data_IF_627045683936
#
_entry.id   IF_627045683936
#
_cell.length_a   1.000
_cell.length_b   1.000
_cell.length_c   1.000
_cell.angle_alpha   90.00
_cell.angle_beta   90.00
_cell.angle_gamma   90.00
#
_symmetry.space_group_name_H-M   'P 1'
#
loop_
_entity.id
_entity.type
_entity.pdbx_description
1 polymer ?
#
# COMPACT_ATOMS: atom_id res chain seq x y z
N UNK A 1 53.79 2.78 -46.81
CA UNK A 1 52.68 3.46 -46.18
C UNK A 1 51.82 2.75 -44.72
N UNK A 2 51.87 2.58 -43.84
CA UNK A 2 51.52 1.64 -42.95
C UNK A 2 50.45 2.58 -42.51
N UNK A 3 48.75 2.18 -42.50
CA UNK A 3 47.92 2.56 -41.58
C UNK A 3 47.67 2.08 -40.25
N UNK A 4 47.90 3.13 -39.60
CA UNK A 4 47.63 2.81 -38.32
C UNK A 4 46.07 2.02 -37.58
N UNK A 5 45.98 1.20 -37.17
CA UNK A 5 44.94 0.72 -36.71
C UNK A 5 44.66 1.23 -35.07
N UNK A 6 43.88 2.77 -35.20
CA UNK A 6 43.83 3.21 -33.79
C UNK A 6 42.02 2.92 -33.47
N UNK A 7 42.12 1.26 -32.54
CA UNK A 7 41.18 0.61 -31.99
C UNK A 7 40.96 1.62 -30.72
N UNK A 8 39.74 2.73 -31.18
CA UNK A 8 39.77 3.46 -29.65
C UNK A 8 39.16 2.57 -28.39
N UNK A 9 39.96 2.47 -27.26
CA UNK A 9 39.15 2.05 -26.05
C UNK A 9 38.05 1.81 -25.78
N UNK A 10 37.04 0.77 -26.14
CA UNK A 10 35.95 0.92 -25.91
C UNK A 10 35.62 0.79 -24.18
N UNK A 11 35.79 1.86 -23.19
CA UNK A 11 35.43 1.67 -21.78
C UNK A 11 33.95 1.11 -21.27
N UNK A 12 34.18 0.08 -22.00
CA UNK A 12 32.29 -0.90 -21.04
C UNK A 12 32.84 -1.08 -19.85
N UNK A 13 32.24 -0.05 -18.68
CA UNK A 13 31.72 -0.62 -17.44
C UNK A 13 31.75 0.71 -16.16
N UNK A 14 30.73 1.32 -16.66
CA UNK A 14 29.83 2.27 -15.89
C UNK A 14 28.81 1.96 -15.84
N UNK A 15 28.39 0.69 -16.06
CA UNK A 15 26.84 0.01 -15.38
C UNK A 15 26.62 0.57 -13.96
N UNK A 16 25.48 1.57 -14.10
CA UNK A 16 24.83 1.81 -12.40
C UNK A 16 24.11 0.54 -12.09
N UNK A 17 25.12 -0.60 -11.42
CA UNK A 17 24.77 -1.82 -10.95
C UNK A 17 23.65 -1.11 -9.26
N UNK A 18 22.41 -0.88 -9.69
CA UNK A 18 21.50 -0.88 -8.57
C UNK A 18 21.44 -2.20 -7.34
N UNK A 19 22.01 -1.26 -6.51
CA UNK A 19 22.06 -2.33 -5.64
C UNK A 19 20.76 -2.96 -4.97
N UNK A 20 20.36 -4.19 -5.56
CA UNK A 20 18.95 -5.08 -4.44
C UNK A 20 19.47 -5.64 -2.98
N UNK A 21 18.55 -5.06 -2.35
CA UNK A 21 18.46 -5.55 -1.10
C UNK A 21 17.09 -6.20 -0.10
N UNK A 22 17.32 -7.15 0.41
CA UNK A 22 15.58 -7.82 0.80
C UNK A 22 14.80 -6.67 1.69
N UNK A 23 14.09 -6.80 1.45
CA UNK A 23 12.81 -5.63 2.26
C UNK A 23 12.84 -6.39 3.60
N UNK A 24 12.92 -5.73 4.59
CA UNK A 24 12.59 -6.08 6.07
C UNK A 24 12.26 -4.63 6.61
N UNK A 25 11.81 -5.01 7.76
CA UNK A 25 10.95 -3.83 8.81
C UNK A 25 11.73 -2.75 8.86
N UNK A 26 12.91 -2.78 9.29
CA UNK A 26 13.49 -1.33 9.53
C UNK A 26 13.89 -0.79 7.83
N UNK A 27 13.38 -1.40 7.00
CA UNK A 27 13.56 -0.29 5.43
C UNK A 27 12.34 0.01 5.62
N UNK A 28 11.37 -0.39 6.00
CA UNK A 28 9.66 0.10 5.74
C UNK A 28 9.84 1.44 6.54
N UNK A 29 10.51 0.79 8.14
CA UNK A 29 10.38 2.15 8.93
C UNK A 29 11.10 3.44 8.95
N UNK A 30 12.34 3.33 7.59
CA UNK A 30 13.02 4.28 7.15
C UNK A 30 12.20 5.14 6.28
N UNK A 31 11.76 3.93 5.19
CA UNK A 31 10.64 4.87 4.74
C UNK A 31 9.83 5.70 4.93
N UNK A 32 8.85 4.97 5.84
CA UNK A 32 7.57 6.16 6.81
C UNK A 32 8.47 7.49 7.58
N UNK A 33 9.46 6.89 8.37
CA UNK A 33 10.66 8.21 8.98
C UNK A 33 10.75 9.54 7.58
N UNK A 34 10.87 8.80 6.74
CA UNK A 34 11.41 9.69 5.20
C UNK A 34 10.02 10.43 4.84
N UNK A 35 9.01 10.06 4.96
CA UNK A 35 7.60 10.86 4.60
C UNK A 35 7.15 11.25 6.02
N UNK A 36 7.90 11.34 7.13
CA UNK A 36 7.12 12.06 8.23
C UNK A 36 5.97 11.60 8.63
N UNK A 37 5.73 10.24 8.34
CA UNK A 37 4.41 9.68 8.90
C UNK A 37 4.35 8.93 9.81
N UNK A 38 3.41 8.76 11.04
CA UNK A 38 3.66 8.44 12.46
C UNK A 38 2.93 7.05 12.01
N UNK A 39 3.62 6.12 12.93
CA UNK A 39 3.53 4.24 12.92
C UNK A 39 3.53 4.11 14.25
N UNK A 40 3.18 3.01 14.26
CA UNK A 40 3.38 1.86 15.25
C UNK A 40 3.88 0.06 14.75
N UNK A 41 3.95 -0.21 15.78
CA UNK A 41 4.51 -1.74 15.29
C UNK A 41 3.45 -2.79 15.86
N UNK A 42 2.60 -3.48 14.92
CA UNK A 42 1.90 -4.59 15.70
C UNK A 42 2.00 -5.67 15.81
N UNK A 43 3.50 -5.71 14.67
CA UNK A 43 4.35 -7.30 15.06
C UNK A 43 5.85 -7.09 15.25
N UNK A 44 6.40 -8.24 14.74
CA UNK A 44 7.87 -8.20 14.51
C UNK A 44 8.18 -8.34 12.91
N UNK A 45 7.15 -8.44 12.23
CA UNK A 45 7.00 -7.85 10.69
C UNK A 45 6.08 -7.20 10.53
N UNK A 46 5.37 -6.51 10.84
CA UNK A 46 4.72 -5.49 10.68
C UNK A 46 4.41 -4.13 11.49
N UNK A 47 4.36 -3.08 10.52
CA UNK A 47 4.71 -1.87 10.83
C UNK A 47 2.37 -1.42 10.84
N UNK A 48 1.81 -0.37 11.26
CA UNK A 48 0.80 0.45 11.32
C UNK A 48 0.81 1.65 11.24
N UNK A 49 0.13 2.36 10.33
CA UNK A 49 0.21 3.71 10.00
C UNK A 49 -1.21 4.09 10.16
N UNK A 50 -1.97 4.70 11.40
CA UNK A 50 -3.02 5.34 11.84
C UNK A 50 -3.29 6.55 10.92
N UNK A 51 -4.67 6.94 9.64
CA UNK A 51 -4.86 7.67 9.47
C UNK A 51 -6.27 7.95 9.49
N UNK A 52 -6.99 9.16 9.60
CA UNK A 52 -7.97 9.52 9.94
C UNK A 52 -9.44 8.57 9.68
N UNK A 53 -8.88 8.02 8.55
CA UNK A 53 -10.28 7.12 8.09
C UNK A 53 -10.06 5.94 7.60
N UNK A 54 -8.58 5.21 7.87
CA UNK A 54 -8.43 3.99 7.82
C UNK A 54 -7.17 3.63 8.60
N UNK A 55 -6.49 2.63 8.55
CA UNK A 55 -5.04 1.84 9.68
C UNK A 55 -4.49 1.48 8.13
N UNK A 56 -3.28 1.54 7.76
CA UNK A 56 -2.38 0.99 7.39
C UNK A 56 -1.24 -0.04 7.42
N UNK A 57 -1.20 -1.33 7.39
CA UNK A 57 -0.08 -2.47 7.57
C UNK A 57 1.15 -2.36 6.60
N UNK A 58 1.66 -2.33 7.06
CA UNK A 58 3.12 -2.72 6.09
C UNK A 58 3.31 -3.85 6.23
N UNK A 59 3.26 -4.85 5.54
CA UNK A 59 3.72 -6.51 6.09
C UNK A 59 5.07 -6.76 5.29
N UNK A 60 5.78 -7.15 6.14
CA UNK A 60 7.19 -8.03 5.81
C UNK A 60 7.17 -9.65 5.73
N UNK A 61 6.53 -10.02 6.04
CA UNK A 61 6.53 -11.72 6.99
C UNK A 61 6.60 -12.62 5.77
N UNK A 62 6.32 -12.58 4.48
CA UNK A 62 6.57 -13.31 3.31
C UNK A 62 7.91 -12.38 2.95
N UNK A 63 8.58 -13.26 2.56
CA UNK A 63 10.38 -13.06 2.01
C UNK A 63 10.31 -12.56 0.33
N UNK A 64 9.20 -13.26 -0.03
CA UNK A 64 9.11 -12.89 -1.51
C UNK A 64 8.08 -11.43 -2.22
N UNK A 65 7.21 -11.25 -1.04
CA UNK A 65 5.72 -10.21 -1.57
C UNK A 65 6.40 -9.33 0.09
N UNK A 66 5.74 -7.89 -0.61
CA UNK A 66 6.00 -6.40 0.67
C UNK A 66 4.68 -6.46 -0.01
N UNK A 67 3.75 -6.64 0.75
CA UNK A 67 1.98 -5.86 1.18
C UNK A 67 1.86 -4.76 1.72
N UNK A 68 0.98 -4.13 1.23
CA UNK A 68 0.90 -3.05 1.91
C UNK A 68 -0.72 -2.90 1.72
N UNK A 69 -1.54 -3.17 3.23
CA UNK A 69 -3.12 -3.53 3.31
C UNK A 69 -4.10 -2.42 4.34
N UNK A 70 -4.41 -2.14 3.90
CA UNK A 70 -5.63 -0.99 4.28
C UNK A 70 -6.94 -1.26 5.13
N UNK A 71 -7.21 -0.87 6.18
CA UNK A 71 -8.34 -1.61 6.44
C UNK A 71 -9.07 -0.14 6.81
N UNK A 72 -10.53 0.44 5.55
CA UNK A 72 -11.38 1.45 6.04
C UNK A 72 -11.39 0.95 7.41
N UNK A 73 -12.08 2.60 7.83
CA UNK A 73 -13.25 2.53 9.26
C UNK A 73 -14.66 2.50 8.74
N UNK A 74 -15.19 2.40 7.82
CA UNK A 74 -16.63 2.41 7.23
C UNK A 74 -17.07 0.74 7.80
N UNK A 75 -17.66 0.19 8.04
CA UNK A 75 -18.04 -1.06 8.58
C UNK A 75 -19.40 -1.05 8.04
N UNK A 76 -20.03 -2.34 7.49
CA UNK A 76 -21.08 -2.20 7.30
C UNK A 76 -22.08 -3.13 8.45
N UNK A 77 -23.46 -3.12 8.75
CA UNK A 77 -23.90 -3.81 9.85
C UNK A 77 -25.37 -3.98 9.96
N UNK A 78 -25.48 -4.07 8.61
CA UNK A 78 -27.20 -4.82 8.10
C UNK A 78 -26.46 -5.23 6.31
N UNK A 79 -27.41 -6.22 6.13
CA UNK A 79 -27.50 -6.46 4.30
C UNK A 79 -27.48 -5.23 3.20
N UNK A 80 -28.09 -4.54 3.79
CA UNK A 80 -28.09 -3.16 3.15
C UNK A 80 -26.63 -2.42 2.89
N UNK A 81 -25.82 -1.99 3.78
CA UNK A 81 -24.78 -1.91 3.61
C UNK A 81 -24.09 -2.43 3.42
N UNK A 82 -24.19 -3.81 3.32
CA UNK A 82 -23.22 -5.23 2.92
C UNK A 82 -23.06 -5.17 1.70
N UNK A 83 -24.48 -4.99 0.93
CA UNK A 83 -24.43 -4.73 -0.63
C UNK A 83 -23.76 -3.73 -1.16
N UNK A 84 -23.95 -2.64 -0.41
CA UNK A 84 -23.16 -1.21 -1.13
C UNK A 84 -21.93 -1.57 -1.35
N UNK A 85 -21.45 -2.05 -0.26
CA UNK A 85 -20.20 -2.61 0.22
C UNK A 85 -19.41 -3.71 -1.13
N UNK A 86 -20.14 -4.44 -1.28
CA UNK A 86 -20.10 -5.47 -2.61
C UNK A 86 -20.09 -4.79 -3.93
N UNK A 87 -20.67 -3.91 -3.94
CA UNK A 87 -20.59 -2.99 -5.46
C UNK A 87 -19.36 -2.25 -5.87
N UNK A 88 -18.99 -1.41 -4.76
CA UNK A 88 -17.87 -0.96 -4.70
C UNK A 88 -16.62 -1.61 -4.59
N UNK A 89 -16.46 -2.84 -3.79
CA UNK A 89 -15.55 -3.70 -4.20
C UNK A 89 -15.29 -3.95 -5.35
N UNK A 90 -16.68 -4.82 -6.27
CA UNK A 90 -16.48 -5.00 -7.65
C UNK A 90 -16.21 -4.08 -8.33
N UNK A 91 -16.61 -2.63 -8.39
CA UNK A 91 -16.40 -1.85 -9.25
C UNK A 91 -14.77 -1.43 -8.79
N UNK A 92 -14.09 -1.51 -7.53
CA UNK A 92 -12.84 -1.47 -7.97
C UNK A 92 -12.11 -2.65 -8.42
N UNK A 93 -12.32 -3.40 -8.39
CA UNK A 93 -11.63 -4.61 -8.80
C UNK A 93 -11.56 -4.95 -10.59
N UNK A 94 -12.89 -4.21 -10.66
CA UNK A 94 -12.82 -4.27 -12.28
C UNK A 94 -12.94 -3.22 -12.88
N UNK A 95 -12.45 -2.23 -12.36
CA UNK A 95 -12.11 -0.92 -13.56
C UNK A 95 -11.00 0.28 -12.89
N UNK A 96 -10.55 -0.01 -11.70
CA UNK A 96 -8.98 0.25 -11.22
C UNK A 96 -7.73 -0.46 -11.76
N UNK A 97 -6.89 -0.22 -11.80
CA UNK A 97 -5.39 -1.36 -12.09
C UNK A 97 -4.95 -1.56 -10.64
N UNK A 98 -5.19 -1.09 -9.38
CA UNK A 98 -5.20 -1.25 -7.47
C UNK A 98 -5.88 -0.12 -7.07
N UNK A 99 -6.47 -0.45 -5.92
CA UNK A 99 -5.81 -1.39 -5.44
C UNK A 99 -6.79 -2.60 -5.46
N UNK A 100 -6.25 -3.98 -4.85
CA UNK A 100 -7.67 -5.61 -4.72
C UNK A 100 -8.18 -4.72 -3.76
N UNK A 101 -9.56 -5.03 -3.76
CA UNK A 101 -10.66 -4.62 -2.42
C UNK A 101 -11.18 -6.10 -2.06
N UNK A 102 -11.53 -5.73 -1.46
CA UNK A 102 -12.42 -7.21 -0.39
C UNK A 102 -13.27 -7.11 1.03
N UNK A 103 -13.54 -7.69 1.34
CA UNK A 103 -14.51 -7.70 2.63
C UNK A 103 -13.83 -8.74 3.10
N UNK A 104 -14.21 -8.36 4.63
CA UNK A 104 -13.50 -9.32 5.89
C UNK A 104 -14.80 -9.19 6.62
N UNK A 105 -15.41 -10.36 7.26
CA UNK A 105 -16.06 -10.19 8.26
C UNK A 105 -15.17 -10.17 9.71
N UNK A 106 -15.95 -9.25 10.99
CA UNK A 106 -15.94 -9.10 12.06
C UNK A 106 -16.12 -10.51 12.95
N UNK A 107 -15.15 -10.97 14.41
CA UNK A 107 -15.01 -12.30 15.12
C UNK A 107 -16.56 -12.44 15.29
N UNK A 108 -17.74 -11.38 15.34
CA UNK A 108 -19.43 -11.63 15.25
C UNK A 108 -19.69 -12.53 14.01
N UNK A 109 -19.24 -12.36 13.15
CA UNK A 109 -19.49 -12.82 11.46
C UNK A 109 -20.92 -12.12 11.01
N UNK A 110 -21.24 -10.62 11.78
CA UNK A 110 -22.45 -9.57 11.64
C UNK A 110 -21.82 -8.62 11.18
N UNK A 111 -20.95 -8.20 11.09
CA UNK A 111 -20.32 -7.16 10.64
C UNK A 111 -19.10 -7.65 9.90
N UNK A 112 -18.93 -6.78 8.52
CA UNK A 112 -18.03 -6.63 7.44
C UNK A 112 -17.03 -5.41 7.68
N UNK A 113 -15.60 -4.79 7.29
CA UNK A 113 -15.07 -4.27 6.90
C UNK A 113 -14.41 -4.34 5.36
N UNK A 114 -14.12 -2.97 4.44
CA UNK A 114 -13.79 -2.80 3.87
C UNK A 114 -11.73 -3.12 3.62
N UNK A 115 -11.24 -3.67 2.79
CA UNK A 115 -9.72 -4.01 2.95
C UNK A 115 -9.35 -3.85 1.60
N UNK A 116 -8.25 -2.56 1.47
CA UNK A 116 -7.54 -2.47 0.52
C UNK A 116 -6.14 -3.12 0.63
N UNK A 117 -5.69 -3.55 -0.83
CA UNK A 117 -4.22 -3.98 -0.88
C UNK A 117 -3.56 -4.16 -2.02
N UNK A 118 -2.59 -3.72 -1.97
CA UNK A 118 -1.34 -3.78 -2.60
C UNK A 118 -0.02 -4.34 -2.56
N UNK A 119 0.52 -4.96 -3.48
CA UNK A 119 1.59 -5.99 -3.27
C UNK A 119 2.64 -5.84 -4.27
N UNK A 120 3.98 -6.06 -3.77
CA UNK A 120 4.86 -6.46 -5.39
C UNK A 120 5.83 -7.26 -4.97
N UNK A 121 6.11 -8.14 -6.10
CA UNK A 121 7.21 -9.17 -5.86
C UNK A 121 8.42 -8.39 -5.40
N UNK A 122 9.14 -9.19 -4.21
CA UNK A 122 10.23 -8.48 -3.38
C UNK A 122 11.11 -9.87 -3.43
N UNK A 123 11.19 -11.15 -3.86
CA UNK A 123 11.65 -11.87 -3.97
C UNK A 123 13.47 -11.70 -3.81
N UNK A 124 14.04 -11.44 -5.13
CA UNK A 124 15.43 -10.82 -4.82
C UNK A 124 15.96 -9.62 -4.45
N UNK A 125 14.93 -8.99 -3.29
CA UNK A 125 15.31 -7.61 -2.65
C UNK A 125 14.45 -6.32 -3.55
N UNK A 126 14.54 -5.00 -3.51
CA UNK A 126 13.94 -3.91 -3.69
C UNK A 126 15.31 -2.93 -3.44
N UNK A 127 15.39 -2.17 -4.68
CA UNK A 127 16.16 -0.92 -4.81
C UNK A 127 15.47 0.20 -3.55
N UNK A 128 16.04 1.19 -3.05
CA UNK A 128 15.47 2.05 -2.27
C UNK A 128 14.70 2.97 -3.19
N UNK A 129 14.91 2.90 -4.63
CA UNK A 129 14.09 3.88 -5.77
C UNK A 129 12.59 3.36 -6.17
N UNK A 130 13.11 1.70 -6.11
CA UNK A 130 11.86 0.88 -6.52
C UNK A 130 10.93 0.63 -4.74
N UNK A 131 11.00 0.65 -3.49
CA UNK A 131 10.59 0.51 -2.53
C UNK A 131 9.75 1.86 -2.60
N UNK A 132 10.65 2.87 -2.93
CA UNK A 132 10.30 4.65 -2.76
C UNK A 132 8.74 4.78 -3.96
N UNK A 133 9.37 3.98 -4.74
CA UNK A 133 8.02 4.32 -5.33
C UNK A 133 6.67 3.50 -5.56
N UNK A 134 6.67 2.30 -5.34
CA UNK A 134 5.81 1.28 -4.27
C UNK A 134 5.06 1.64 -3.83
N UNK A 135 5.78 2.22 -2.63
CA UNK A 135 5.28 3.45 -1.25
C UNK A 135 4.14 4.49 -1.55
N UNK A 136 4.83 4.77 -2.61
CA UNK A 136 4.35 6.41 -2.72
C UNK A 136 2.63 5.94 -4.05
N UNK A 137 3.34 5.31 -4.38
CA UNK A 137 2.06 4.63 -5.74
C UNK A 137 0.70 4.11 -4.97
N UNK A 138 1.23 2.83 -4.04
CA UNK A 138 0.69 1.91 -3.48
C UNK A 138 -0.53 2.89 -2.32
N UNK A 139 0.10 3.54 -1.38
CA UNK A 139 -0.87 4.86 -0.71
C UNK A 139 -1.44 5.67 -1.76
N UNK A 140 -1.04 6.21 -2.68
CA UNK A 140 -1.97 7.03 -3.66
C UNK A 140 -3.23 6.32 -4.04
N UNK A 141 -3.13 4.95 -4.54
CA UNK A 141 -3.87 3.67 -5.28
C UNK A 141 -4.98 3.90 -3.99
N UNK A 142 -4.87 3.34 -3.11
CA UNK A 142 -5.56 3.14 -1.68
C UNK A 142 -6.21 4.45 -1.24
N UNK A 143 -5.52 5.48 -1.33
CA UNK A 143 -6.04 7.00 -0.72
C UNK A 143 -7.00 7.22 -1.61
N UNK A 144 -6.77 7.12 -2.70
CA UNK A 144 -7.45 7.80 -3.91
C UNK A 144 -9.19 6.80 -4.20
N UNK A 145 -8.73 5.62 -3.90
CA UNK A 145 -9.91 4.74 -3.75
C UNK A 145 -10.95 4.65 -2.13
N UNK A 146 -10.45 5.49 -1.43
CA UNK A 146 -11.21 5.47 0.12
C UNK A 146 -12.23 6.83 -0.22
N UNK A 147 -11.18 7.82 -0.84
CA UNK A 147 -12.06 9.54 -1.48
C UNK A 147 -13.24 8.89 -1.76
N UNK A 148 -13.21 8.08 -2.69
CA UNK A 148 -14.17 7.88 -3.71
C UNK A 148 -15.01 6.97 -2.75
N UNK A 149 -14.57 6.02 -2.47
CA UNK A 149 -15.98 5.50 -1.54
C UNK A 149 -16.37 6.17 -0.72
N UNK A 150 -15.77 7.62 0.38
CA UNK A 150 -16.73 8.18 1.23
C UNK A 150 -17.12 8.99 0.27
N UNK A 151 -16.81 9.59 -0.77
CA UNK A 151 -18.17 10.68 -1.73
C UNK A 151 -19.33 9.74 -1.92
N UNK A 152 -19.12 8.42 -2.56
CA UNK A 152 -20.25 7.82 -2.94
C UNK A 152 -21.17 7.03 -1.55
N UNK A 153 -20.57 6.59 -0.10
CA UNK A 153 -21.15 6.02 0.89
C UNK A 153 -20.72 6.92 2.07
N UNK A 154 -21.03 8.54 1.91
CA UNK A 154 -20.87 8.82 3.07
C UNK A 154 -21.54 9.37 4.26
N UNK A 155 -22.74 8.21 3.99
CA UNK A 155 -23.46 7.78 5.37
C UNK A 155 -22.59 6.28 6.31
N UNK A 156 -21.33 6.06 5.64
CA UNK A 156 -20.61 4.89 6.34
C UNK A 156 -19.44 6.30 7.35
N UNK A 157 -19.20 7.22 6.72
CA UNK A 157 -18.52 8.41 7.22
C UNK A 157 -18.85 9.14 8.72
N UNK A 158 -18.12 8.45 9.67
CA UNK A 158 -18.64 8.84 11.17
C UNK A 158 -17.40 9.51 11.31
N UNK A 159 -16.68 9.50 11.60
CA UNK A 159 -15.43 10.10 12.13
C UNK A 159 -14.90 11.22 12.01
N UNK A 160 -16.06 12.17 10.72
CA UNK A 160 -15.96 13.45 10.68
C UNK A 160 -16.70 13.85 11.89
N UNK A 161 -17.43 13.46 13.18
CA UNK A 161 -18.38 13.91 13.65
C UNK A 161 -17.80 14.17 15.35
N UNK A 162 -16.74 13.28 15.72
CA UNK A 162 -15.75 13.26 16.45
C UNK A 162 -15.03 14.21 17.26
N UNK A 163 -14.80 15.41 16.40
CA UNK A 163 -13.94 16.30 16.07
C UNK A 163 -14.51 18.35 16.69
N UNK A 164 -15.76 18.30 17.08
CA UNK A 164 -16.25 19.25 17.33
C UNK A 164 -16.80 19.71 18.48
N UNK A 165 -16.50 18.73 19.40
CA UNK A 165 -16.26 18.63 20.74
C UNK A 165 -14.90 19.44 21.82
N UNK A 166 -14.42 20.31 21.31
CA UNK A 166 -14.23 20.86 22.50
C UNK A 166 -14.05 22.97 22.54
#
# INVERSE_FOLDING_TARGET
>A
MSRGDETLPYDSDQGCYVSLSPVNTDRIRAVLHGHDLNFGQSSEEELAVPTRNAVYFWNTSNPHILQLRAHWRGIATDDAQFASLVEEVRRCNSTRTGPKAYLAPFEDGRRYGLIAECDIVATNGLSEAQLDAFFETSMSMIMGFFSDLEETLSDFVTWNEEGDHE
#
